data_IF_552099351725
#
_entry.id   IF_552099351725
#
_cell.length_a   1.000
_cell.length_b   1.000
_cell.length_c   1.000
_cell.angle_alpha   90.00
_cell.angle_beta   90.00
_cell.angle_gamma   90.00
#
_symmetry.space_group_name_H-M   'P 1'
#
loop_
_entity.id
_entity.type
_entity.pdbx_description
1 polymer ?
#
# COMPACT_ATOMS: atom_id res chain seq x y z
N UNK A 1 -3.00 37.76 -7.77
CA UNK A 1 -3.95 36.71 -6.66
C UNK A 1 -3.11 35.50 -6.89
N UNK A 2 -2.18 35.24 -5.79
CA UNK A 2 -1.30 34.58 -5.74
C UNK A 2 -2.63 32.90 -5.10
N UNK A 3 -2.56 31.89 -5.93
CA UNK A 3 -3.08 30.55 -5.67
C UNK A 3 -2.14 30.07 -4.22
N UNK A 4 -2.55 30.25 -2.83
CA UNK A 4 -2.14 29.18 -2.29
C UNK A 4 -2.58 27.52 -2.03
N UNK A 5 -1.28 27.48 -2.44
CA UNK A 5 -1.52 25.67 -2.76
C UNK A 5 -1.57 24.81 -1.67
N UNK A 6 -2.95 24.32 -1.29
CA UNK A 6 -2.77 23.51 -0.15
C UNK A 6 -1.21 22.10 -0.28
N UNK A 7 -0.94 21.85 0.63
CA UNK A 7 0.34 20.92 0.56
C UNK A 7 -0.03 19.99 0.94
N UNK A 8 -0.72 18.76 -0.32
CA UNK A 8 -1.30 17.62 -0.17
C UNK A 8 -0.20 16.87 0.93
N UNK A 9 -0.24 16.23 2.06
CA UNK A 9 1.00 15.23 2.76
C UNK A 9 0.31 14.06 2.09
N UNK A 10 1.81 13.97 1.20
CA UNK A 10 2.54 12.78 0.40
C UNK A 10 2.33 11.38 0.89
N UNK A 11 2.02 10.31 1.38
CA UNK A 11 2.51 9.08 1.69
C UNK A 11 2.89 8.35 0.74
N UNK A 12 3.85 7.79 1.02
CA UNK A 12 4.38 6.15 0.60
C UNK A 12 3.95 4.94 1.43
N UNK A 13 3.77 4.03 1.34
CA UNK A 13 3.01 2.95 2.18
C UNK A 13 4.46 2.05 1.61
N UNK A 14 5.18 1.43 2.72
CA UNK A 14 6.49 0.13 2.76
C UNK A 14 5.68 -0.74 3.48
N UNK A 15 5.27 -1.88 3.27
CA UNK A 15 4.68 -2.94 4.05
C UNK A 15 6.19 -4.58 3.88
N UNK A 16 6.81 -4.31 4.86
CA UNK A 16 7.93 -5.48 4.70
C UNK A 16 7.66 -6.45 5.88
N UNK A 17 6.38 -6.20 6.33
CA UNK A 17 6.05 -7.03 7.43
C UNK A 17 5.30 -8.49 7.45
N UNK A 18 5.62 -9.50 7.44
CA UNK A 18 4.82 -10.66 6.82
C UNK A 18 3.49 -11.65 7.20
N UNK A 19 3.08 -11.47 6.07
CA UNK A 19 0.70 -11.81 6.26
C UNK A 19 0.51 -10.57 6.63
N UNK A 20 0.71 -9.30 6.49
CA UNK A 20 -0.01 -8.30 6.35
C UNK A 20 -1.23 -8.19 4.99
N UNK A 21 -2.11 -8.17 5.44
CA UNK A 21 -3.84 -8.21 4.34
C UNK A 21 -3.69 -6.24 4.13
N UNK A 22 -3.48 -6.24 2.87
CA UNK A 22 -3.73 -4.65 2.52
C UNK A 22 -5.00 -4.60 1.47
N UNK A 23 -6.07 -4.07 2.14
CA UNK A 23 -7.30 -3.82 1.48
C UNK A 23 -7.38 -2.14 1.08
N UNK A 24 -9.04 -2.34 0.70
CA UNK A 24 -9.58 -1.11 0.50
C UNK A 24 -11.24 -1.24 1.16
N UNK A 25 -11.42 -0.25 2.40
CA UNK A 25 -12.62 -0.37 2.84
C UNK A 25 -13.43 1.49 2.57
N UNK A 26 -14.73 1.52 2.56
CA UNK A 26 -15.06 3.01 2.32
C UNK A 26 -14.01 4.23 1.86
N UNK A 27 -13.08 4.08 0.56
CA UNK A 27 -12.48 4.70 0.52
C UNK A 27 -11.39 4.77 1.58
N UNK A 28 -11.00 4.10 2.13
CA UNK A 28 -9.73 4.13 3.15
C UNK A 28 -8.87 2.52 2.55
N UNK A 29 -7.33 2.62 2.52
CA UNK A 29 -6.46 1.55 2.65
C UNK A 29 -6.58 1.16 4.33
N UNK A 30 -6.70 0.20 4.33
CA UNK A 30 -6.21 -0.62 5.35
C UNK A 30 -5.23 -1.65 5.50
N UNK A 31 -4.70 -1.89 6.45
CA UNK A 31 -3.58 -2.66 6.72
C UNK A 31 -4.09 -3.63 7.39
N UNK A 32 -4.39 -5.00 7.73
CA UNK A 32 -4.72 -5.90 8.85
C UNK A 32 -3.29 -6.79 9.21
N UNK A 33 -2.76 -6.75 10.14
CA UNK A 33 -1.40 -7.51 10.89
C UNK A 33 -2.33 -9.09 11.39
N UNK A 34 -1.01 -9.49 11.93
CA UNK A 34 -1.39 -10.81 11.95
C UNK A 34 -2.37 -10.72 13.80
N UNK A 35 -1.45 -9.52 14.40
CA UNK A 35 -1.74 -9.73 15.47
C UNK A 35 -2.74 -9.05 16.18
N UNK A 36 -3.59 -8.59 15.02
CA UNK A 36 -5.20 -8.01 14.91
C UNK A 36 -5.44 -6.63 14.44
N UNK A 37 -4.08 -6.00 14.94
CA UNK A 37 -3.49 -4.48 14.55
C UNK A 37 -4.28 -4.50 12.87
N UNK A 38 -5.11 -3.05 13.72
CA UNK A 38 -5.59 -2.63 12.12
C UNK A 38 -5.34 -0.80 11.88
N UNK A 39 -4.29 -0.83 10.31
CA UNK A 39 -4.13 0.53 10.64
C UNK A 39 -4.95 1.09 9.04
N UNK A 40 -5.26 2.42 9.00
CA UNK A 40 -6.20 2.70 7.90
C UNK A 40 -5.76 4.15 7.51
N UNK A 41 -5.98 4.81 6.13
CA UNK A 41 -5.68 6.01 5.75
C UNK A 41 -6.45 6.18 4.74
N UNK A 42 -6.77 7.39 4.19
CA UNK A 42 -7.54 7.94 3.12
C UNK A 42 -6.49 6.94 1.47
N UNK A 43 -7.20 6.73 0.84
CA UNK A 43 -6.42 6.25 -0.55
C UNK A 43 -5.98 7.91 -1.32
N UNK A 44 -6.65 8.38 -1.03
CA UNK A 44 -6.27 10.07 -1.69
C UNK A 44 -5.02 10.20 -1.16
N UNK A 45 -4.91 10.16 -0.37
CA UNK A 45 -3.40 10.56 0.68
C UNK A 45 -2.06 10.18 0.06
N UNK A 46 -2.25 9.17 -0.87
CA UNK A 46 -1.25 7.45 -0.98
C UNK A 46 -1.27 7.98 -2.33
N UNK A 47 0.50 8.17 -2.74
CA UNK A 47 1.01 8.31 -3.50
C UNK A 47 1.62 7.03 -4.34
N UNK A 48 1.81 5.69 -3.43
CA UNK A 48 2.55 4.54 -3.85
C UNK A 48 2.45 3.79 -3.05
N UNK A 49 2.08 2.28 -3.02
CA UNK A 49 2.38 1.37 -2.32
C UNK A 49 3.28 0.52 -2.57
N UNK A 50 4.50 -0.19 -1.84
CA UNK A 50 5.58 -0.88 -1.73
C UNK A 50 5.54 -2.20 -1.18
N UNK A 51 5.02 -3.19 -1.57
CA UNK A 51 4.96 -4.46 -1.23
C UNK A 51 6.49 -5.47 -0.89
N UNK A 52 6.79 -5.77 -0.22
CA UNK A 52 7.88 -6.46 -0.01
C UNK A 52 7.95 -8.06 1.00
N UNK A 53 7.85 -8.94 0.11
CA UNK A 53 7.89 -10.57 0.93
C UNK A 53 6.53 -10.80 0.96
N UNK A 54 5.91 -11.51 1.69
CA UNK A 54 4.94 -12.81 1.93
C UNK A 54 3.20 -11.55 2.47
N UNK A 55 3.29 -10.71 1.80
CA UNK A 55 2.52 -9.85 1.85
C UNK A 55 1.32 -9.90 0.75
N UNK A 56 -0.23 -9.69 0.97
CA UNK A 56 -1.10 -9.79 0.40
C UNK A 56 -1.92 -8.36 -0.18
N UNK A 57 -2.46 -8.36 -1.00
CA UNK A 57 -3.19 -7.11 -1.88
C UNK A 57 -4.65 -8.02 -1.95
N UNK A 58 -5.58 -7.47 -1.82
CA UNK A 58 -6.81 -7.92 -1.97
C UNK A 58 -6.79 -7.22 -3.46
N UNK A 59 -8.01 -8.11 -4.17
CA UNK A 59 -8.09 -7.76 -6.00
C UNK A 59 -8.88 -6.23 -6.10
N UNK A 60 -9.93 -6.19 -4.91
CA UNK A 60 -10.70 -4.68 -4.87
C UNK A 60 -9.88 -3.69 -4.53
N UNK A 61 -8.43 -3.60 -4.08
CA UNK A 61 -7.55 -2.93 -3.58
C UNK A 61 -6.66 -2.61 -4.69
N UNK A 62 -6.55 -3.57 -5.57
CA UNK A 62 -5.27 -3.29 -6.64
C UNK A 62 -6.48 -2.60 -7.68
N UNK A 63 -7.48 -2.91 -8.16
CA UNK A 63 -8.59 -1.81 -9.19
C UNK A 63 -8.85 -1.02 -8.45
N UNK A 64 -8.95 -0.76 -7.57
CA UNK A 64 -8.71 0.88 -7.14
C UNK A 64 -7.41 1.70 -6.81
N UNK A 65 -6.79 1.31 -6.65
CA UNK A 65 -5.51 1.57 -7.07
C UNK A 65 -4.62 2.33 -8.15
N UNK A 66 -5.78 1.13 -9.03
CA UNK A 66 -5.42 1.42 -10.70
C UNK A 66 -6.06 2.74 -10.80
N UNK A 67 -7.56 2.68 -10.57
CA UNK A 67 -8.36 3.92 -11.16
C UNK A 67 -8.49 5.41 -10.44
N UNK A 68 -7.42 4.75 -9.06
CA UNK A 68 -6.88 6.52 -8.15
C UNK A 68 -5.35 7.16 -9.01
N UNK A 69 -4.85 6.18 -9.79
CA UNK A 69 -3.41 6.37 -9.99
C UNK A 69 -2.75 5.75 -9.31
N UNK A 70 -2.59 5.20 -8.30
CA UNK A 70 -1.63 4.81 -7.35
C UNK A 70 -1.02 3.69 -7.47
N UNK A 71 0.34 3.87 -7.64
CA UNK A 71 1.35 2.99 -8.02
C UNK A 71 1.24 1.64 -6.57
N UNK A 72 1.24 0.39 -7.54
CA UNK A 72 1.95 -0.73 -6.71
C UNK A 72 3.03 -1.24 -7.56
N UNK A 73 4.31 -1.45 -6.24
CA UNK A 73 4.95 -2.41 -6.76
C UNK A 73 5.52 -3.52 -5.66
N UNK A 74 5.49 -4.59 -6.51
CA UNK A 74 5.97 -5.95 -5.71
C UNK A 74 6.97 -6.21 -5.21
N UNK A 75 8.16 -6.95 -4.40
CA UNK A 75 9.00 -7.10 -4.25
C UNK A 75 9.28 -8.54 -3.45
N UNK A 76 9.99 -9.00 -3.83
CA UNK A 76 10.54 -10.30 -3.22
C UNK A 76 11.41 -10.35 -1.86
N UNK A 77 11.46 -10.48 -0.87
CA UNK A 77 11.69 -10.34 0.55
C UNK A 77 13.67 -11.41 0.35
N UNK A 78 13.43 -12.25 -0.41
CA UNK A 78 15.03 -13.27 -0.95
C UNK A 78 14.89 -12.70 -2.48
N UNK A 79 16.26 -12.34 -2.80
CA UNK A 79 17.08 -12.65 -4.04
C UNK A 79 17.50 -14.43 -4.16
N UNK A 80 16.52 -14.79 -5.15
CA UNK A 80 16.96 -16.08 -5.03
C UNK A 80 18.27 -16.33 -5.28
N UNK A 81 19.16 -17.23 -4.87
CA UNK A 81 20.59 -17.42 -4.96
C UNK A 81 20.45 -18.60 -5.06
N UNK A 82 19.68 -19.69 -5.65
CA UNK A 82 19.63 -20.45 -6.83
C UNK A 82 21.24 -21.33 -6.91
N UNK A 83 22.33 -21.57 -5.94
CA UNK A 83 22.95 -22.92 -6.14
C UNK A 83 22.68 -23.76 -5.36
N UNK A 84 22.18 -25.03 -5.94
CA UNK A 84 21.92 -25.93 -5.95
C UNK A 84 22.65 -26.60 -6.88
#
# INVERSE_FOLDING_TARGET
>A
MMRVREVRKMSFIYVSESGVVIGIEKNRLTLKYRDGMMRSLPIETVDGIVVIGKSQLTSQCIVRCMEDGVPVSFFSSIGKNNNS
#
